data_IF_382139797373
#
_entry.id   IF_382139797373
#
_cell.length_a   1.000
_cell.length_b   1.000
_cell.length_c   1.000
_cell.angle_alpha   90.00
_cell.angle_beta   90.00
_cell.angle_gamma   90.00
#
_symmetry.space_group_name_H-M   'P 1'
#
loop_
_entity.id
_entity.type
_entity.pdbx_description
1 polymer ?
#
# COMPACT_ATOMS: atom_id res chain seq x y z
N UNK A 1 37.50 -27.37 9.19
CA UNK A 1 35.60 -27.07 8.94
C UNK A 1 35.27 -26.89 10.67
N UNK A 2 35.30 -25.41 10.69
CA UNK A 2 34.71 -25.95 12.14
C UNK A 2 32.89 -26.17 12.33
N UNK A 3 32.91 -27.01 12.83
CA UNK A 3 31.84 -27.74 13.25
C UNK A 3 30.84 -26.84 14.19
N UNK A 4 29.70 -26.35 13.33
CA UNK A 4 28.66 -25.02 13.82
C UNK A 4 27.21 -25.53 14.49
N UNK A 5 27.43 -25.65 15.86
CA UNK A 5 26.10 -25.92 16.56
C UNK A 5 24.88 -26.09 16.00
N UNK A 6 23.93 -26.94 16.24
CA UNK A 6 22.71 -26.80 15.65
C UNK A 6 21.78 -25.58 15.90
N UNK A 7 22.58 -25.01 17.17
CA UNK A 7 21.69 -23.69 17.49
C UNK A 7 21.86 -22.71 16.42
N UNK A 8 23.72 -22.59 16.31
CA UNK A 8 23.81 -21.65 15.60
C UNK A 8 23.63 -21.75 13.84
N UNK A 9 23.05 -22.88 13.39
CA UNK A 9 22.88 -23.46 11.83
C UNK A 9 21.21 -22.90 11.55
N UNK A 10 20.08 -22.80 12.94
CA UNK A 10 19.09 -22.56 13.00
C UNK A 10 19.10 -21.18 12.88
N UNK A 11 19.96 -20.16 13.88
CA UNK A 11 20.09 -18.63 13.86
C UNK A 11 20.52 -18.46 12.27
N UNK A 12 21.42 -18.63 11.73
CA UNK A 12 21.53 -18.56 10.25
C UNK A 12 20.38 -18.80 9.70
N UNK A 13 19.58 -19.81 9.28
CA UNK A 13 19.04 -19.99 8.57
C UNK A 13 17.50 -19.22 8.64
N UNK A 14 17.03 -18.78 9.79
CA UNK A 14 15.73 -17.54 10.28
C UNK A 14 16.11 -16.53 9.82
N UNK A 15 17.46 -15.88 9.17
CA UNK A 15 17.55 -14.87 8.93
C UNK A 15 17.20 -13.84 7.44
N UNK A 16 16.44 -13.21 7.83
CA UNK A 16 15.98 -12.64 6.00
C UNK A 16 17.22 -12.48 4.98
N UNK A 17 17.20 -13.11 3.96
CA UNK A 17 18.49 -12.65 3.29
C UNK A 17 18.73 -10.77 2.81
N UNK A 18 18.00 -9.60 2.85
CA UNK A 18 18.22 -8.95 3.41
C UNK A 18 19.06 -8.50 4.31
N UNK A 19 18.75 -9.13 5.64
CA UNK A 19 19.86 -8.71 6.65
C UNK A 19 20.95 -9.65 6.34
N UNK A 20 21.17 -10.91 5.83
CA UNK A 20 22.90 -10.88 5.59
C UNK A 20 23.14 -10.14 4.58
N UNK A 21 22.59 -9.44 3.81
CA UNK A 21 23.32 -8.33 2.86
C UNK A 21 23.88 -7.51 3.09
N UNK A 22 22.95 -6.73 4.63
CA UNK A 22 23.47 -5.68 4.84
C UNK A 22 24.55 -6.23 6.46
N UNK A 23 24.58 -6.84 6.32
CA UNK A 23 25.67 -7.43 7.69
C UNK A 23 27.00 -7.49 7.36
N UNK A 24 27.05 -8.16 5.65
CA UNK A 24 28.40 -8.06 4.93
C UNK A 24 28.84 -6.82 4.85
N UNK A 25 28.60 -6.29 4.75
CA UNK A 25 28.79 -4.23 4.25
C UNK A 25 29.42 -3.76 6.25
N UNK A 26 28.86 -4.22 7.02
CA UNK A 26 29.15 -3.64 8.26
C UNK A 26 30.49 -4.34 9.07
N UNK A 27 31.53 -3.82 8.89
CA UNK A 27 32.56 -3.53 9.78
C UNK A 27 32.57 -4.63 11.21
N UNK A 28 31.49 -4.42 11.88
CA UNK A 28 31.15 -5.31 13.42
C UNK A 28 30.62 -6.67 13.21
N UNK A 29 29.89 -7.12 11.66
CA UNK A 29 29.78 -8.13 11.37
C UNK A 29 28.19 -8.64 11.81
N UNK A 30 27.49 -8.28 13.04
CA UNK A 30 26.52 -8.25 13.58
C UNK A 30 25.45 -6.82 14.02
N UNK A 31 23.71 -7.02 13.40
CA UNK A 31 23.38 -5.36 13.79
C UNK A 31 22.65 -5.75 15.04
N UNK A 32 22.77 -4.30 15.88
CA UNK A 32 22.07 -4.71 16.95
C UNK A 32 20.52 -4.59 17.15
N UNK A 33 19.92 -5.17 18.34
CA UNK A 33 18.57 -4.91 18.56
C UNK A 33 17.79 -3.38 18.15
N UNK A 34 18.56 -2.29 18.37
CA UNK A 34 17.96 -0.90 18.63
C UNK A 34 17.94 -0.90 16.95
N UNK A 35 18.79 -0.95 15.95
CA UNK A 35 19.06 -0.88 14.57
C UNK A 35 18.02 -1.60 13.97
N UNK A 36 17.55 -3.02 14.46
CA UNK A 36 16.57 -3.89 13.82
C UNK A 36 15.15 -2.74 13.99
N UNK A 37 14.74 -2.46 15.05
CA UNK A 37 13.81 -1.66 15.36
C UNK A 37 13.74 -0.63 14.46
N UNK A 38 15.07 0.15 14.49
CA UNK A 38 15.60 1.47 13.35
C UNK A 38 14.48 1.07 12.23
N UNK A 39 15.14 -0.22 11.55
CA UNK A 39 14.42 -0.68 10.16
C UNK A 39 13.44 -0.91 9.97
N UNK A 40 12.78 -1.34 11.16
CA UNK A 40 11.09 -1.67 11.20
C UNK A 40 10.69 -0.74 10.69
N UNK A 41 11.10 0.11 11.23
CA UNK A 41 10.34 1.51 11.58
C UNK A 41 9.78 2.24 10.35
N UNK A 42 11.55 2.41 9.96
CA UNK A 42 11.53 3.00 8.81
C UNK A 42 11.32 2.41 7.69
N UNK A 43 11.30 0.78 7.18
CA UNK A 43 10.69 0.38 6.53
C UNK A 43 9.20 0.62 6.24
N UNK A 44 8.53 0.03 7.56
CA UNK A 44 7.02 0.04 7.47
C UNK A 44 6.45 1.41 7.34
N UNK A 45 7.16 2.71 7.75
CA UNK A 45 6.83 3.82 7.46
C UNK A 45 6.82 4.13 5.98
N UNK A 46 8.23 3.90 5.11
CA UNK A 46 7.98 3.93 3.55
C UNK A 46 7.02 3.15 3.36
N UNK A 47 6.85 1.72 3.30
CA UNK A 47 5.62 0.95 3.26
C UNK A 47 4.15 1.46 2.93
N UNK A 48 4.39 2.43 4.28
CA UNK A 48 2.92 2.93 4.23
C UNK A 48 2.36 4.27 3.50
N UNK A 49 3.69 5.17 3.72
CA UNK A 49 4.05 6.38 3.08
C UNK A 49 3.66 5.93 1.22
N UNK A 50 4.35 4.59 0.96
CA UNK A 50 4.16 4.68 -0.45
C UNK A 50 2.62 3.89 -0.85
N UNK A 51 1.35 3.43 0.32
CA UNK A 51 0.32 2.81 0.25
C UNK A 51 -0.83 4.07 0.31
N UNK A 52 -0.29 5.21 1.17
CA UNK A 52 -0.73 6.61 0.54
C UNK A 52 -0.40 7.62 -0.08
N UNK A 53 0.81 7.25 -1.24
CA UNK A 53 0.77 8.12 -2.15
C UNK A 53 0.11 7.43 -3.47
N UNK A 54 0.21 5.95 -3.20
CA UNK A 54 -0.45 5.16 -4.25
C UNK A 54 -2.09 5.39 -4.68
N UNK A 55 -2.86 6.04 -3.75
CA UNK A 55 -4.12 6.76 -3.22
C UNK A 55 -4.65 7.59 -4.18
N UNK A 56 -3.81 8.55 -4.06
CA UNK A 56 -3.84 10.01 -4.54
C UNK A 56 -3.92 10.21 -6.04
N UNK A 57 -3.10 9.98 -6.81
CA UNK A 57 -3.18 10.24 -7.90
C UNK A 57 -4.65 9.54 -8.42
N UNK A 58 -5.17 8.34 -7.89
CA UNK A 58 -6.49 7.87 -7.89
C UNK A 58 -7.82 9.09 -7.50
N UNK A 59 -7.58 9.65 -7.03
CA UNK A 59 -8.25 11.46 -6.34
C UNK A 59 -8.15 12.02 -6.74
N UNK A 60 -7.47 12.09 -7.54
CA UNK A 60 -6.55 13.51 -8.45
C UNK A 60 -7.36 13.40 -9.75
N UNK A 61 -7.43 12.40 -10.46
CA UNK A 61 -7.90 12.12 -11.66
C UNK A 61 -9.37 12.13 -11.76
N UNK A 62 -10.28 11.58 -11.20
CA UNK A 62 -11.52 11.64 -10.79
C UNK A 62 -12.39 12.69 -11.52
N UNK A 63 -11.88 14.55 -10.83
CA UNK A 63 -11.63 15.24 -11.48
C UNK A 63 -11.78 15.83 -13.07
N UNK A 64 -10.95 15.02 -13.65
CA UNK A 64 -10.43 15.26 -15.24
C UNK A 64 -11.48 14.09 -15.73
N UNK A 65 -11.78 12.71 -15.37
CA UNK A 65 -12.63 11.57 -16.11
C UNK A 65 -14.24 11.80 -15.76
N UNK A 66 -14.60 12.75 -14.87
CA UNK A 66 -15.73 12.83 -14.93
C UNK A 66 -16.47 14.71 -15.28
N UNK A 67 -15.62 15.45 -15.97
CA UNK A 67 -15.67 16.89 -16.16
C UNK A 67 -16.98 16.91 -17.38
N UNK A 68 -18.11 17.59 -16.03
CA UNK A 68 -19.33 17.96 -17.11
C UNK A 68 -19.19 19.08 -17.54
N UNK A 69 -19.90 19.00 -18.98
CA UNK A 69 -19.29 20.35 -19.92
C UNK A 69 -20.59 21.27 -19.60
N UNK A 70 -19.76 22.35 -18.68
CA UNK A 70 -20.59 23.43 -18.46
C UNK A 70 -20.02 24.49 -19.04
N UNK A 71 -20.53 24.94 -19.94
CA UNK A 71 -20.39 26.14 -21.02
C UNK A 71 -21.80 26.65 -22.04
N UNK A 72 -22.37 27.93 -21.70
CA UNK A 72 -23.06 28.19 -22.84
C UNK A 72 -22.20 28.22 -24.14
N UNK A 73 -21.26 28.14 -24.45
CA UNK A 73 -20.20 28.07 -25.67
C UNK A 73 -20.70 26.87 -25.80
N UNK A 74 -20.76 26.01 -26.84
CA UNK A 74 -20.74 24.86 -26.90
C UNK A 74 -18.60 24.80 -27.73
N UNK A 75 -18.25 24.80 -26.95
CA UNK A 75 -16.88 24.43 -27.28
C UNK A 75 -16.20 23.34 -27.26
N UNK A 76 -16.24 22.74 -28.62
CA UNK A 76 -15.58 21.54 -29.48
C UNK A 76 -14.17 21.70 -28.97
N UNK A 77 -13.73 20.62 -27.73
CA UNK A 77 -12.60 20.42 -27.43
C UNK A 77 -12.63 19.28 -25.83
N UNK A 78 -13.44 17.88 -26.02
CA UNK A 78 -12.22 16.86 -24.83
C UNK A 78 -13.11 16.58 -23.86
N UNK A 79 -14.55 16.76 -23.44
CA UNK A 79 -15.20 16.72 -22.18
C UNK A 79 -15.19 15.18 -21.49
N UNK A 80 -14.05 15.18 -20.57
CA UNK A 80 -14.08 13.68 -19.85
C UNK A 80 -13.41 12.45 -20.67
N UNK A 81 -13.31 11.61 -19.89
CA UNK A 81 -13.03 9.74 -20.20
C UNK A 81 -14.53 9.11 -19.99
N UNK A 82 -14.68 8.17 -20.68
CA UNK A 82 -15.47 7.47 -20.95
C UNK A 82 -14.98 6.08 -20.10
N UNK A 83 -16.11 5.16 -19.01
CA UNK A 83 -17.46 5.73 -19.26
C UNK A 83 -17.90 6.58 -18.47
N UNK A 84 -17.05 7.63 -17.63
CA UNK A 84 -17.07 8.26 -16.78
C UNK A 84 -17.59 9.89 -17.54
N UNK A 85 -17.70 10.20 -18.58
CA UNK A 85 -17.60 11.49 -19.19
C UNK A 85 -19.48 12.07 -19.45
N UNK A 86 -20.36 11.18 -19.10
CA UNK A 86 -21.55 11.36 -19.10
C UNK A 86 -22.12 11.74 -17.72
N UNK A 87 -23.31 12.14 -17.77
CA UNK A 87 -23.85 12.82 -16.89
C UNK A 87 -24.04 12.26 -15.32
N UNK A 88 -24.01 11.04 -15.73
CA UNK A 88 -24.07 9.79 -14.49
C UNK A 88 -22.32 9.68 -13.82
N UNK A 89 -21.27 10.68 -14.13
CA UNK A 89 -19.92 10.27 -14.46
C UNK A 89 -19.74 10.29 -13.11
N UNK A 90 -19.82 11.17 -12.04
CA UNK A 90 -19.79 11.42 -10.86
C UNK A 90 -20.23 10.17 -9.91
N UNK A 91 -21.24 10.02 -10.27
CA UNK A 91 -22.29 8.69 -9.28
C UNK A 91 -21.31 7.07 -9.75
N UNK A 92 -21.06 7.05 -11.36
CA UNK A 92 -20.00 5.94 -11.32
C UNK A 92 -18.47 5.91 -10.87
N UNK A 93 -18.42 6.72 -10.72
CA UNK A 93 -17.05 6.72 -10.11
C UNK A 93 -16.84 6.68 -8.12
N UNK A 94 -18.19 7.38 -7.73
CA UNK A 94 -18.91 6.95 -6.85
C UNK A 94 -18.88 5.36 -6.40
N UNK A 95 -19.76 4.59 -7.15
CA UNK A 95 -19.51 3.12 -7.29
C UNK A 95 -18.24 2.58 -6.77
N UNK A 96 -17.55 2.87 -8.39
CA UNK A 96 -16.00 2.54 -8.03
C UNK A 96 -15.66 2.69 -6.43
N UNK A 97 -15.74 3.85 -6.00
CA UNK A 97 -15.23 4.10 -4.67
C UNK A 97 -15.58 2.96 -3.30
N UNK A 98 -16.92 3.00 -3.46
CA UNK A 98 -17.75 2.55 -2.55
C UNK A 98 -17.57 0.76 -2.00
N UNK A 99 -17.41 0.06 -3.90
CA UNK A 99 -16.97 -1.20 -4.02
C UNK A 99 -15.64 -1.22 -3.14
N UNK A 100 -14.65 -0.51 -3.63
CA UNK A 100 -12.88 -0.54 -3.14
C UNK A 100 -13.01 -0.08 -1.67
N UNK A 101 -14.33 0.64 -1.09
CA UNK A 101 -13.93 0.79 0.58
C UNK A 101 -15.13 -0.42 0.91
N UNK A 102 -15.46 -1.02 0.45
CA UNK A 102 -16.31 -2.04 0.74
C UNK A 102 -15.47 -3.29 1.72
N UNK A 103 -14.63 -3.89 -0.06
CA UNK A 103 -14.03 -4.77 0.40
C UNK A 103 -13.10 -4.30 0.79
N UNK A 104 -12.74 -3.09 0.78
CA UNK A 104 -11.02 -2.89 2.07
C UNK A 104 -11.61 -2.81 3.22
N UNK A 105 -12.84 -2.56 3.99
CA UNK A 105 -13.40 -3.09 5.05
C UNK A 105 -13.01 -4.37 5.71
N UNK A 106 -13.99 -5.35 4.30
CA UNK A 106 -13.90 -6.59 4.89
C UNK A 106 -12.30 -7.29 4.70
N UNK A 107 -12.01 -6.98 3.67
CA UNK A 107 -9.96 -7.24 3.98
C UNK A 107 -9.75 -6.99 5.10
N UNK A 108 -9.69 -6.07 5.64
CA UNK A 108 -8.97 -5.47 6.83
C UNK A 108 -9.15 -6.29 8.57
N UNK A 109 -10.78 -6.77 7.90
CA UNK A 109 -10.70 -7.84 9.12
C UNK A 109 -10.17 -9.12 8.70
N UNK A 110 -10.50 -9.75 7.27
CA UNK A 110 -9.71 -11.10 7.24
C UNK A 110 -8.15 -10.91 7.30
N UNK A 111 -7.39 -9.84 7.08
CA UNK A 111 -6.13 -9.89 6.76
C UNK A 111 -5.51 -9.41 7.99
N UNK A 112 -6.57 -9.16 9.50
CA UNK A 112 -6.17 -8.98 10.67
C UNK A 112 -6.38 -10.33 11.28
N UNK A 113 -7.02 -11.03 11.12
CA UNK A 113 -7.16 -12.60 11.32
C UNK A 113 -5.64 -13.73 10.80
N UNK A 114 -5.43 -12.86 9.15
CA UNK A 114 -4.59 -13.83 9.08
C UNK A 114 -3.32 -13.65 9.26
N UNK A 115 -2.73 -11.98 9.33
CA UNK A 115 -1.26 -11.36 9.98
C UNK A 115 -1.54 -12.08 11.19
N UNK A 116 -2.05 -12.91 12.47
CA UNK A 116 -2.03 -13.89 13.41
C UNK A 116 -1.37 -14.73 13.29
N UNK A 117 -1.69 -15.24 11.91
CA UNK A 117 -1.02 -16.93 11.47
C UNK A 117 0.02 -16.89 10.11
N UNK A 118 0.29 -15.83 9.90
CA UNK A 118 0.90 -15.66 8.08
C UNK A 118 2.25 -14.79 8.96
N UNK A 119 3.64 -15.29 8.47
CA UNK A 119 4.75 -14.09 8.46
C UNK A 119 3.99 -12.82 7.53
N UNK A 120 4.10 -11.84 8.66
CA UNK A 120 4.06 -10.46 8.51
C UNK A 120 4.69 -10.05 7.43
N UNK A 121 6.08 -10.42 7.57
CA UNK A 121 6.74 -9.39 6.25
C UNK A 121 6.30 -9.76 4.66
N UNK A 122 6.21 -11.03 4.52
CA UNK A 122 5.67 -11.85 3.22
C UNK A 122 4.07 -11.54 3.27
N UNK A 123 3.55 -11.55 4.02
CA UNK A 123 1.92 -11.13 3.48
C UNK A 123 1.96 -9.09 3.35
N UNK A 124 2.54 -8.63 4.36
CA UNK A 124 2.69 -7.18 3.68
C UNK A 124 3.35 -6.97 2.21
N UNK A 125 4.21 -7.69 2.08
CA UNK A 125 4.86 -7.54 0.83
C UNK A 125 3.87 -8.22 -0.49
N UNK A 126 2.90 -9.23 -0.07
CA UNK A 126 2.20 -9.64 -0.93
C UNK A 126 1.17 -8.51 -1.35
N UNK A 127 0.39 -7.60 -0.20
CA UNK A 127 -0.35 -6.51 -0.38
C UNK A 127 0.24 -5.24 -0.98
N UNK A 128 1.00 -5.03 -0.69
CA UNK A 128 2.18 -3.87 -1.62
C UNK A 128 2.46 -4.02 -2.92
N UNK A 129 2.82 -5.54 -3.42
CA UNK A 129 2.97 -5.85 -5.26
C UNK A 129 1.78 -5.94 -5.38
N UNK A 130 0.55 -6.87 -4.81
CA UNK A 130 -0.54 -6.29 -5.49
C UNK A 130 -1.20 -4.93 -5.70
N UNK A 131 -0.80 -4.25 -4.31
CA UNK A 131 -1.48 -2.92 -4.55
C UNK A 131 -1.07 -2.02 -5.99
N UNK A 132 0.29 -1.63 -5.96
CA UNK A 132 1.30 -1.52 -7.37
C UNK A 132 0.87 -2.48 -8.60
N UNK A 133 0.56 -3.27 -8.73
CA UNK A 133 -0.03 -3.81 -10.05
C UNK A 133 -1.41 -3.28 -10.22
N UNK A 134 -2.29 -3.68 -9.11
CA UNK A 134 -3.58 -2.51 -9.67
C UNK A 134 -3.44 -1.64 -9.64
N UNK A 135 -2.66 -0.47 -9.04
CA UNK A 135 -2.57 0.90 -9.23
C UNK A 135 -1.96 0.95 -10.66
N UNK A 136 -0.68 0.31 -11.30
CA UNK A 136 -0.87 0.92 -12.30
C UNK A 136 -1.68 0.00 -13.57
N UNK A 137 -1.99 -0.97 -13.64
CA UNK A 137 -3.38 -1.73 -14.10
C UNK A 137 -4.49 -0.32 -14.38
N UNK A 138 -5.28 0.08 -13.55
CA UNK A 138 -5.67 1.43 -13.44
C UNK A 138 -5.31 1.93 -14.78
N UNK A 139 -3.91 3.07 -14.53
CA UNK A 139 -3.41 3.92 -15.27
C UNK A 139 -3.13 3.16 -16.44
N UNK A 140 -3.23 1.94 -16.52
CA UNK A 140 -2.85 1.46 -18.42
C UNK A 140 -4.12 1.42 -18.88
N UNK A 141 -5.49 1.59 -18.58
CA UNK A 141 -6.51 2.07 -18.99
C UNK A 141 -6.31 2.98 -20.21
N UNK A 142 -5.45 4.13 -20.01
CA UNK A 142 -5.28 5.26 -20.69
C UNK A 142 -4.74 4.67 -21.78
N UNK A 143 -3.74 4.40 -21.73
CA UNK A 143 -2.44 3.82 -23.29
C UNK A 143 -3.25 2.54 -23.79
N UNK A 144 -4.19 1.65 -22.95
CA UNK A 144 -4.99 0.62 -23.99
C UNK A 144 -5.92 0.77 -24.35
N UNK A 145 -6.78 1.99 -24.54
CA UNK A 145 -7.68 2.66 -24.67
C UNK A 145 -9.31 1.84 -24.17
N UNK A 146 -9.24 1.94 -23.26
CA UNK A 146 -10.35 0.83 -22.71
C UNK A 146 -10.96 1.87 -21.58
N UNK A 147 -12.52 1.87 -22.22
CA UNK A 147 -13.71 1.81 -21.52
C UNK A 147 -14.55 1.91 -21.46
N UNK A 148 -14.58 1.03 -20.51
CA UNK A 148 -14.85 -0.40 -20.03
C UNK A 148 -15.18 -0.20 -17.95
N UNK A 149 -16.56 0.65 -17.39
CA UNK A 149 -16.95 0.51 -16.31
C UNK A 149 -16.58 -1.06 -15.78
N UNK A 150 -16.89 -1.57 -15.78
CA UNK A 150 -16.02 -3.11 -15.04
C UNK A 150 -15.30 -3.41 -15.09
N UNK A 151 -14.31 -2.87 -16.25
CA UNK A 151 -12.72 -2.97 -16.07
C UNK A 151 -12.07 -2.09 -14.89
N UNK A 152 -12.49 -0.62 -14.70
CA UNK A 152 -12.02 -0.25 -13.66
C UNK A 152 -12.64 -0.39 -12.21
N UNK A 153 -13.98 -0.95 -11.83
CA UNK A 153 -14.61 -1.55 -10.83
C UNK A 153 -13.69 -3.07 -10.46
N UNK A 154 -13.74 -4.17 -11.12
CA UNK A 154 -12.74 -5.17 -11.37
C UNK A 154 -11.50 -4.49 -10.67
N UNK A 155 -10.53 -3.88 -10.97
CA UNK A 155 -9.56 -3.42 -10.72
C UNK A 155 -9.57 -2.78 -9.26
N UNK A 156 -10.64 -1.61 -9.22
CA UNK A 156 -10.46 -1.58 -7.52
C UNK A 156 -11.14 -2.37 -6.71
N UNK A 157 -11.95 -2.63 -7.16
CA UNK A 157 -12.29 -3.97 -6.11
C UNK A 157 -11.07 -5.02 -5.77
N UNK A 158 -10.03 -5.44 -6.60
CA UNK A 158 -8.55 -5.76 -6.20
C UNK A 158 -7.85 -5.33 -6.05
N UNK A 159 -7.55 -3.77 -6.03
CA UNK A 159 -6.75 -2.88 -5.43
C UNK A 159 -7.24 -2.50 -3.74
N UNK A 160 -8.43 -2.73 -3.58
CA UNK A 160 -9.18 -2.62 -1.92
C UNK A 160 -8.84 -3.81 -1.35
N UNK A 161 -8.93 -5.19 -2.08
CA UNK A 161 -8.18 -6.55 -1.30
C UNK A 161 -7.10 -5.96 -1.08
N UNK A 162 -6.20 -5.78 -1.51
CA UNK A 162 -4.69 -5.93 -1.65
C UNK A 162 -4.36 -4.78 -0.43
N UNK A 163 -4.59 -4.04 -0.71
CA UNK A 163 -4.33 -2.37 0.31
C UNK A 163 -4.67 -2.66 1.93
N UNK A 164 -5.81 -3.77 2.18
CA UNK A 164 -6.50 -3.78 2.93
C UNK A 164 -5.47 -4.68 3.81
N UNK A 165 -4.73 -5.24 3.47
CA UNK A 165 -3.55 -5.85 4.33
C UNK A 165 -2.56 -5.06 4.90
N UNK A 166 -2.40 -4.00 4.59
CA UNK A 166 -1.48 -3.14 5.40
C UNK A 166 -1.77 -2.75 6.71
N UNK A 167 -2.44 -2.34 6.72
CA UNK A 167 -2.93 -1.82 8.20
C UNK A 167 -2.77 -2.45 9.52
N UNK A 168 -3.47 -3.63 9.21
CA UNK A 168 -3.68 -4.86 10.47
C UNK A 168 -1.93 -5.34 10.25
N UNK A 169 -1.09 -5.40 9.27
CA UNK A 169 0.49 -6.18 9.61
C UNK A 169 1.23 -5.15 10.27
N UNK A 170 1.46 -3.63 9.59
CA UNK A 170 2.04 -3.02 9.88
C UNK A 170 1.93 -2.52 11.34
N UNK A 171 0.52 -2.62 11.86
CA UNK A 171 0.16 -2.48 13.62
C UNK A 171 0.50 -3.40 14.57
N UNK A 172 0.46 -4.67 13.78
CA UNK A 172 0.96 -6.02 14.08
C UNK A 172 2.68 -6.27 14.48
N UNK A 173 3.19 -5.73 13.27
CA UNK A 173 5.10 -5.92 13.30
C UNK A 173 5.31 -4.89 14.35
N UNK A 174 4.41 -3.39 14.26
CA UNK A 174 4.76 -2.17 15.04
C UNK A 174 5.13 -3.14 16.95
N UNK A 175 4.09 -3.60 17.27
CA UNK A 175 3.58 -4.24 18.12
C UNK A 175 4.25 -5.35 18.76
N UNK A 176 4.73 -5.90 17.62
CA UNK A 176 6.02 -6.96 18.33
C UNK A 176 7.44 -6.46 18.46
N UNK A 177 7.50 -4.92 17.85
CA UNK A 177 9.02 -4.74 18.02
C UNK A 177 9.15 -3.56 19.08
N UNK A 178 8.15 -3.09 19.69
CA UNK A 178 8.15 -1.79 20.50
C UNK A 178 7.49 -2.05 21.42
N UNK A 179 8.05 -1.54 23.34
CA UNK A 179 7.51 -1.65 24.04
C UNK A 179 5.80 -1.26 24.19
N UNK A 180 5.26 -1.43 25.13
CA UNK A 180 3.92 -0.63 25.03
C UNK A 180 4.34 0.84 26.21
N UNK A 181 4.95 0.65 26.84
CA UNK A 181 5.70 2.21 27.92
C UNK A 181 6.03 2.82 26.76
N UNK A 182 6.18 3.27 25.15
CA UNK A 182 6.31 3.93 24.17
C UNK A 182 6.00 3.77 22.71
N UNK A 183 5.22 2.92 22.70
CA UNK A 183 4.50 2.18 21.91
C UNK A 183 3.22 3.52 21.28
N UNK A 184 2.70 4.61 21.68
CA UNK A 184 2.15 5.81 21.95
C UNK A 184 2.75 6.67 20.82
N UNK A 185 4.19 6.99 21.09
CA UNK A 185 4.63 7.69 20.79
C UNK A 185 5.69 7.60 19.59
N UNK A 186 5.79 6.53 19.42
CA UNK A 186 6.28 5.87 18.54
C UNK A 186 5.17 5.65 17.40
N UNK A 187 3.98 5.22 17.56
CA UNK A 187 2.90 5.12 16.32
C UNK A 187 2.68 6.47 16.44
N UNK A 188 2.58 7.48 16.91
CA UNK A 188 2.23 8.97 16.90
C UNK A 188 3.37 9.76 15.45
N UNK A 189 4.66 9.64 16.09
CA UNK A 189 5.69 9.45 14.95
C UNK A 189 5.43 8.84 13.69
N UNK A 190 5.36 7.58 13.83
CA UNK A 190 4.67 6.48 12.66
C UNK A 190 3.84 7.18 11.80
N UNK A 191 2.35 8.01 11.95
CA UNK A 191 1.66 8.12 11.31
C UNK A 191 1.31 9.32 10.33
N UNK A 192 2.67 10.21 10.53
CA UNK A 192 3.24 10.74 9.63
C UNK A 192 3.22 10.49 7.86
N UNK A 193 3.55 9.21 8.61
CA UNK A 193 3.34 8.57 6.89
C UNK A 193 2.18 8.99 5.97
N UNK A 194 1.07 9.41 6.43
CA UNK A 194 0.22 9.61 5.87
C UNK A 194 0.30 10.68 4.88
N UNK A 195 0.31 11.89 5.70
CA UNK A 195 0.67 13.21 5.40
C UNK A 195 1.82 13.05 4.22
N UNK A 196 2.82 12.47 4.67
CA UNK A 196 3.78 12.48 3.45
C UNK A 196 3.65 11.85 2.49
N UNK A 197 2.87 10.53 2.96
CA UNK A 197 2.65 10.07 1.63
C UNK A 197 1.65 10.93 1.01
N UNK A 198 0.61 11.10 1.36
CA UNK A 198 -0.45 12.17 0.67
C UNK A 198 0.27 13.32 0.14
N UNK A 199 1.34 13.85 0.53
CA UNK A 199 2.06 15.18 -0.68
C UNK A 199 2.54 14.39 -1.46
N UNK A 200 3.49 13.49 -1.40
CA UNK A 200 4.32 12.78 -2.22
C UNK A 200 3.17 12.43 -3.50
N UNK A 201 1.80 11.76 -3.44
CA UNK A 201 1.34 11.19 -4.46
C UNK A 201 0.61 12.38 -5.05
N UNK A 202 0.57 13.95 -4.71
CA UNK A 202 0.42 14.81 -5.09
C UNK A 202 1.23 15.30 -6.09
N UNK A 203 2.30 15.32 -5.83
CA UNK A 203 3.45 16.26 -6.50
C UNK A 203 3.87 15.58 -8.17
#
# INVERSE_FOLDING_TARGET
>A
MASLTSSEFLYVEIKPPGIHFLERFKRSGKLSFKQYQAMVFVLTFIAYLAFHATRKPNSIVKGTLSKPSTGHFKAAENSGWAPFDGPDGTALLGQIDLAFLSVYAVGMFVAGHLGDRLDLRTFLTIGMIGTGVFTALFGVAFWANIHSFYYFLAIQTLAGWFQSIGWPCVVAVLGNWFDKKRRGVIMGVWSAHTSIGNIIGSL
#
